data_IF_103820090212
#
_entry.id   IF_103820090212
#
_cell.length_a   1.000
_cell.length_b   1.000
_cell.length_c   1.000
_cell.angle_alpha   90.00
_cell.angle_beta   90.00
_cell.angle_gamma   90.00
#
_symmetry.space_group_name_H-M   'P 1'
#
loop_
_entity.id
_entity.type
_entity.pdbx_description
1 polymer ?
#
# COMPACT_ATOMS: atom_id res chain seq x y z
N UNK A 1 5.14 -8.33 8.65
CA UNK A 1 3.59 -8.39 8.28
C UNK A 1 3.54 -7.59 6.78
N UNK A 2 3.01 -7.45 5.97
CA UNK A 2 2.57 -7.06 4.92
C UNK A 2 1.21 -6.42 4.87
N UNK A 3 0.57 -5.45 4.80
CA UNK A 3 -0.54 -5.39 4.22
C UNK A 3 -0.94 -4.81 3.15
N UNK A 4 -1.67 -5.60 2.33
CA UNK A 4 -1.33 -5.18 0.62
C UNK A 4 -2.84 -5.62 0.55
N UNK A 5 -3.31 -4.49 -0.50
CA UNK A 5 -4.81 -4.36 -1.14
C UNK A 5 -4.03 -4.72 -3.11
N UNK A 6 -5.09 -6.26 -3.07
CA UNK A 6 -4.96 -6.49 -4.52
C UNK A 6 -6.07 -6.38 -5.00
N UNK A 7 -6.20 -5.92 -6.26
CA UNK A 7 -7.31 -6.05 -7.70
C UNK A 7 -7.21 -7.92 -8.01
N UNK A 8 -8.22 -8.32 -8.53
CA UNK A 8 -8.50 -9.59 -9.20
C UNK A 8 -8.19 -9.20 -10.61
N UNK A 9 -6.99 -9.77 -11.48
CA UNK A 9 -6.60 -9.51 -12.74
C UNK A 9 -5.58 -9.62 -12.90
N UNK A 10 -4.93 -9.88 -12.67
CA UNK A 10 -2.88 -9.75 -13.39
C UNK A 10 -2.37 -9.36 -12.34
N UNK A 11 -1.37 -10.16 -11.78
CA UNK A 11 -0.80 -9.72 -10.72
C UNK A 11 0.06 -8.27 -10.76
N UNK A 12 0.58 -8.26 -11.97
CA UNK A 12 0.46 -6.79 -12.13
C UNK A 12 -0.13 -5.35 -12.66
N UNK A 13 -1.67 -5.60 -11.89
CA UNK A 13 -2.31 -4.35 -12.09
C UNK A 13 -2.67 -4.86 -10.40
N UNK A 14 -2.05 -3.67 -9.58
CA UNK A 14 -3.09 -3.27 -8.13
C UNK A 14 -2.19 -1.88 -8.29
N UNK A 15 -2.87 -1.65 -6.86
CA UNK A 15 -2.28 -0.30 -6.25
C UNK A 15 -2.56 -0.36 -4.87
N UNK A 16 -1.56 -0.67 -4.42
CA UNK A 16 -1.10 -0.57 -2.70
C UNK A 16 -1.67 0.95 -1.95
N UNK A 17 -2.80 0.83 -1.21
CA UNK A 17 -3.08 1.88 -0.63
C UNK A 17 -2.31 1.99 0.78
N UNK A 18 -1.28 1.01 1.25
CA UNK A 18 -0.25 1.02 2.03
C UNK A 18 0.22 -0.20 2.44
N UNK A 19 1.31 -0.18 2.59
CA UNK A 19 2.56 -1.51 2.30
C UNK A 19 3.28 -1.16 3.55
N UNK A 20 3.43 -2.24 4.78
CA UNK A 20 4.48 -2.18 6.08
C UNK A 20 5.11 -3.14 6.18
N UNK A 21 6.56 -3.43 6.18
CA UNK A 21 6.83 -4.25 6.26
C UNK A 21 7.85 -4.49 7.70
N UNK A 22 7.23 -5.03 8.44
CA UNK A 22 7.76 -5.45 9.82
C UNK A 22 9.19 -5.56 10.44
N UNK A 23 9.85 -4.98 11.25
CA UNK A 23 10.83 -5.25 11.74
C UNK A 23 11.69 -3.72 11.95
N UNK A 24 12.76 -3.66 13.62
CA UNK A 24 13.33 -2.56 13.79
C UNK A 24 14.10 -1.95 13.59
N UNK A 25 14.91 -3.21 12.14
CA UNK A 25 15.97 -2.31 11.64
C UNK A 25 15.78 -1.62 10.37
N UNK A 26 15.84 -0.27 10.15
CA UNK A 26 15.69 0.70 8.94
C UNK A 26 14.36 1.18 9.37
N UNK A 27 13.88 1.71 10.70
CA UNK A 27 13.02 2.11 10.58
C UNK A 27 11.57 1.48 10.17
N UNK A 28 11.77 0.13 9.90
CA UNK A 28 10.49 -0.52 9.09
C UNK A 28 9.04 -0.66 9.63
N UNK A 29 8.87 -0.81 10.58
CA UNK A 29 7.72 -0.72 11.76
C UNK A 29 7.05 0.62 11.73
N UNK A 30 8.06 1.91 11.17
CA UNK A 30 7.64 3.27 11.54
C UNK A 30 7.61 3.95 9.96
N UNK A 31 7.66 3.30 8.91
CA UNK A 31 7.50 3.01 7.44
C UNK A 31 6.61 2.84 6.45
N UNK A 32 5.71 3.23 6.11
CA UNK A 32 4.63 2.67 5.05
C UNK A 32 5.47 3.48 4.02
N UNK A 33 4.42 2.32 2.86
CA UNK A 33 4.87 2.72 1.16
C UNK A 33 3.15 2.34 0.59
N UNK A 34 3.06 3.85 -0.28
CA UNK A 34 1.69 3.34 -1.75
C UNK A 34 2.54 3.51 -2.71
N UNK A 35 2.36 2.12 -3.89
CA UNK A 35 2.55 1.91 -4.87
C UNK A 35 1.79 1.10 -5.63
N UNK A 36 1.51 1.92 -7.35
CA UNK A 36 1.12 1.59 -7.97
C UNK A 36 1.96 0.43 -9.15
N UNK A 37 1.13 -0.40 -9.19
CA UNK A 37 1.96 -1.18 -10.54
C UNK A 37 0.95 -2.09 -11.29
N UNK A 38 1.38 -1.85 -12.75
CA UNK A 38 1.10 -2.40 -14.04
C UNK A 38 1.22 -2.69 -15.04
N UNK A 39 0.63 -3.92 -15.80
CA UNK A 39 1.94 -4.06 -17.07
C UNK A 39 2.13 -3.24 -18.26
N UNK A 40 3.53 -2.90 -18.23
CA UNK A 40 4.36 -2.57 -19.15
C UNK A 40 4.91 -3.52 -20.66
N UNK A 41 4.04 -3.62 -21.63
CA UNK A 41 4.34 -4.10 -22.61
C UNK A 41 5.08 -6.16 -21.93
N UNK A 42 3.74 -6.17 -21.14
CA UNK A 42 4.23 -7.87 -20.58
C UNK A 42 5.48 -8.06 -19.33
N UNK A 43 5.76 -6.75 -19.21
CA UNK A 43 7.03 -6.42 -17.76
C UNK A 43 5.88 -6.02 -16.72
N UNK A 44 6.05 -6.49 -15.31
CA UNK A 44 5.84 -5.83 -14.08
C UNK A 44 6.69 -4.48 -14.01
N UNK A 45 5.53 -3.25 -14.25
CA UNK A 45 6.49 -2.02 -13.63
C UNK A 45 5.78 -1.12 -12.84
N UNK A 46 6.13 -0.44 -11.37
CA UNK A 46 6.10 -0.27 -10.70
C UNK A 46 6.49 1.55 -9.91
N UNK A 47 5.73 2.27 -9.30
CA UNK A 47 5.98 3.72 -9.16
C UNK A 47 5.35 3.77 -7.44
N UNK A 48 6.67 3.80 -6.51
CA UNK A 48 6.15 4.31 -5.18
C UNK A 48 6.48 4.94 -4.44
N UNK A 49 5.93 5.70 -3.08
CA UNK A 49 6.62 6.44 -2.46
C UNK A 49 6.46 5.91 -1.25
N UNK A 50 6.62 6.64 -0.09
CA UNK A 50 7.14 6.09 0.91
C UNK A 50 6.82 7.06 1.99
N UNK A 51 6.82 7.18 3.65
CA UNK A 51 6.52 8.31 4.04
C UNK A 51 7.18 7.53 5.50
N UNK A 52 7.63 8.09 6.82
CA UNK A 52 7.58 7.89 8.37
C UNK A 52 6.97 8.26 9.35
N UNK A 53 6.48 7.66 10.29
CA UNK A 53 6.39 8.66 11.79
C UNK A 53 7.68 9.18 12.01
N UNK A 54 7.08 10.58 12.52
CA UNK A 54 8.70 11.20 12.95
C UNK A 54 8.75 10.72 14.46
N UNK A 55 8.02 10.12 15.22
CA UNK A 55 8.19 9.04 16.14
C UNK A 55 7.70 7.42 16.64
N UNK A 56 7.81 6.73 17.07
CA UNK A 56 7.03 5.56 17.24
C UNK A 56 7.28 4.40 16.04
N UNK A 57 6.12 3.82 16.08
CA UNK A 57 5.62 2.75 15.13
C UNK A 57 4.09 2.40 14.88
N UNK A 58 3.65 2.49 13.88
CA UNK A 58 2.61 2.04 12.82
C UNK A 58 1.80 1.24 13.79
N UNK A 59 1.87 0.14 14.73
CA UNK A 59 1.25 -0.56 15.81
C UNK A 59 0.87 0.26 17.28
N UNK A 60 1.65 1.70 17.43
CA UNK A 60 0.93 2.08 18.50
C UNK A 60 -0.23 2.69 18.39
N UNK A 61 -1.15 2.91 17.68
CA UNK A 61 -1.92 3.58 17.33
C UNK A 61 -2.59 3.46 15.92
N UNK A 62 -4.51 3.99 15.89
CA UNK A 62 -4.55 4.18 14.76
C UNK A 62 -4.09 5.02 13.65
N UNK A 63 -3.93 4.85 12.24
CA UNK A 63 -3.72 5.64 11.21
C UNK A 63 -4.69 5.56 10.44
N UNK A 64 -5.23 6.47 9.78
CA UNK A 64 -5.90 6.64 8.42
C UNK A 64 -4.76 6.88 7.19
N UNK A 65 -4.74 5.78 6.18
CA UNK A 65 -4.33 5.87 4.98
C UNK A 65 -5.39 5.79 4.09
N UNK A 66 -5.15 6.91 3.54
CA UNK A 66 -6.13 7.27 2.24
C UNK A 66 -5.13 7.80 0.90
N UNK A 67 -6.34 7.26 0.14
CA UNK A 67 -6.09 7.78 -1.47
C UNK A 67 -6.99 8.43 -2.14
N UNK A 68 -6.95 9.63 -2.71
CA UNK A 68 -7.40 10.36 -3.34
C UNK A 68 -7.46 10.30 -4.50
N UNK A 69 -8.10 9.62 -5.35
CA UNK A 69 -8.32 8.91 -7.00
C UNK A 69 -9.23 9.46 -7.58
N UNK A 70 -8.94 10.05 -8.82
CA UNK A 70 -9.97 10.82 -9.92
C UNK A 70 -9.05 10.08 -11.65
N UNK A 71 -9.77 10.62 -12.63
CA UNK A 71 -9.30 10.21 -13.95
C UNK A 71 -7.90 10.87 -14.39
N UNK A 72 -7.18 11.46 -13.47
CA UNK A 72 -6.12 12.32 -13.96
C UNK A 72 -4.87 11.79 -13.39
N UNK A 73 -5.22 11.61 -11.73
CA UNK A 73 -4.11 11.20 -10.76
C UNK A 73 -4.56 10.25 -9.21
N UNK A 74 -3.76 9.45 -8.96
CA UNK A 74 -3.75 8.75 -7.38
C UNK A 74 -2.64 9.47 -6.77
N UNK A 75 -3.22 10.21 -5.51
CA UNK A 75 -2.14 10.88 -4.50
C UNK A 75 -2.65 9.79 -3.24
N UNK A 76 -1.65 9.85 -2.56
CA UNK A 76 -1.29 9.17 -1.08
C UNK A 76 -1.41 9.93 -0.09
N UNK A 77 -2.15 9.57 1.21
CA UNK A 77 -2.24 10.39 2.15
C UNK A 77 -1.68 9.77 3.58
N UNK A 78 -1.14 9.98 4.34
CA UNK A 78 -1.32 9.23 5.93
C UNK A 78 -1.55 10.35 6.46
N UNK A 79 -3.03 10.12 7.37
CA UNK A 79 -3.40 11.54 8.63
C UNK A 79 -4.00 12.04 7.77
N UNK A 80 -4.02 12.34 6.24
CA UNK A 80 -4.44 13.90 5.43
C UNK A 80 -4.01 14.39 4.86
N UNK A 81 -2.21 14.18 5.16
CA UNK A 81 -0.89 14.36 4.87
C UNK A 81 -0.51 13.51 3.59
N UNK A 82 -0.80 14.59 2.47
CA UNK A 82 0.14 13.73 1.31
C UNK A 82 1.36 13.72 1.20
N UNK A 83 1.75 12.16 0.83
CA UNK A 83 3.08 12.01 1.10
C UNK A 83 3.33 11.43 -0.50
N UNK A 84 2.45 10.97 -1.49
CA UNK A 84 3.11 10.03 -2.85
C UNK A 84 1.89 10.76 -3.89
N UNK A 85 2.16 10.98 -5.28
CA UNK A 85 1.37 11.22 -6.01
C UNK A 85 2.04 10.67 -7.47
N UNK A 86 1.01 10.21 -8.08
CA UNK A 86 1.14 9.63 -9.37
C UNK A 86 0.29 9.91 -10.26
N UNK A 87 0.70 10.78 -11.49
CA UNK A 87 -0.57 11.20 -12.75
C UNK A 87 -0.40 9.77 -13.95
N UNK A 88 -1.85 9.28 -13.72
CA UNK A 88 -2.78 8.03 -14.83
C UNK A 88 -3.05 8.22 -16.00
N UNK A 89 -2.68 9.68 -16.68
CA UNK A 89 -3.31 10.05 -17.70
C UNK A 89 -2.89 9.27 -18.75
N UNK A 90 -1.32 8.74 -18.70
CA UNK A 90 -0.55 8.06 -19.70
C UNK A 90 -0.75 6.70 -19.71
N UNK A 91 -1.15 6.43 -21.28
CA UNK A 91 -1.95 5.23 -21.84
C UNK A 91 -1.52 4.10 -21.85
N UNK A 92 -0.15 3.98 -20.76
CA UNK A 92 0.24 2.79 -20.17
C UNK A 92 -0.32 2.49 -18.76
N UNK A 93 -1.08 3.64 -18.37
CA UNK A 93 -1.61 3.79 -16.97
C UNK A 93 -3.00 3.20 -16.96
N UNK A 94 -3.66 3.15 -18.23
CA UNK A 94 -5.15 3.14 -18.75
C UNK A 94 -6.15 2.35 -17.47
N UNK A 95 -5.05 0.95 -16.82
CA UNK A 95 -5.74 0.20 -16.41
C UNK A 95 -6.45 0.50 -15.02
N UNK A 96 -5.79 1.41 -14.67
CA UNK A 96 -6.10 2.48 -13.09
C UNK A 96 -7.29 3.32 -13.41
N UNK A 97 -7.78 3.46 -14.71
CA UNK A 97 -8.90 4.07 -15.50
C UNK A 97 -9.92 2.49 -15.28
N UNK A 98 -10.06 1.56 -14.38
CA UNK A 98 -10.92 0.79 -14.46
C UNK A 98 -11.59 0.34 -13.14
N UNK A 99 -12.49 -0.04 -12.61
CA UNK A 99 -13.12 -0.49 -11.48
C UNK A 99 -11.67 -1.54 -10.45
N UNK A 100 -11.48 -0.84 -9.05
CA UNK A 100 -11.06 -2.02 -8.45
C UNK A 100 -12.03 -2.38 -7.45
N UNK A 101 -11.53 -3.10 -6.42
CA UNK A 101 -11.68 -3.67 -5.27
C UNK A 101 -11.12 -3.56 -3.77
N UNK A 102 -11.24 -3.68 -2.38
CA UNK A 102 -10.19 -4.04 -1.37
C UNK A 102 -9.48 -5.17 -1.50
N UNK A 103 -8.61 -5.57 -1.20
CA UNK A 103 -8.00 -6.92 -0.23
C UNK A 103 -7.26 -6.42 1.02
N UNK A 104 -7.60 -6.56 1.83
CA UNK A 104 -6.40 -6.47 3.06
C UNK A 104 -6.14 -8.11 3.42
N UNK A 105 -4.60 -8.08 4.02
CA UNK A 105 -3.69 -9.34 4.15
C UNK A 105 -2.90 -8.80 4.74
N UNK A 106 -2.54 -9.72 5.77
CA UNK A 106 -1.37 -10.23 6.86
C UNK A 106 -0.32 -10.95 5.69
N UNK A 107 1.01 -10.86 5.49
CA UNK A 107 1.56 -12.24 4.79
C UNK A 107 2.56 -12.23 5.83
N UNK A 108 3.23 -13.51 6.09
CA UNK A 108 4.23 -13.31 6.72
C UNK A 108 5.42 -13.97 5.68
N UNK A 109 6.11 -13.50 6.14
CA UNK A 109 7.63 -13.50 5.39
C UNK A 109 7.22 -13.15 3.64
N UNK A 110 8.44 -13.24 2.89
CA UNK A 110 8.50 -13.15 1.50
C UNK A 110 9.42 -12.41 1.14
N UNK A 111 10.04 -12.20 -0.37
CA UNK A 111 11.11 -11.49 -0.92
C UNK A 111 11.82 -10.59 -0.20
N UNK A 112 10.51 -9.46 -0.08
CA UNK A 112 11.29 -8.40 0.51
C UNK A 112 11.10 -8.44 2.09
N UNK A 113 10.15 -8.72 2.94
CA UNK A 113 10.63 -8.68 4.07
C UNK A 113 11.58 -9.69 5.02
N UNK A 114 12.14 -10.91 4.24
CA UNK A 114 12.70 -11.85 4.29
C UNK A 114 11.63 -13.06 5.14
N UNK A 115 12.84 -14.23 5.27
CA UNK A 115 12.02 -15.27 6.16
C UNK A 115 11.59 -15.19 7.63
N UNK A 116 10.53 -15.59 8.18
CA UNK A 116 10.15 -15.52 9.70
C UNK A 116 11.33 -15.62 10.16
N UNK A 117 11.91 -15.40 11.64
CA UNK A 117 13.25 -16.48 12.02
C UNK A 117 12.39 -16.25 13.54
N UNK A 118 13.68 -16.77 14.57
CA UNK A 118 13.54 -16.43 16.09
C UNK A 118 12.88 -15.46 16.72
N UNK A 119 13.04 -14.49 16.01
CA UNK A 119 12.71 -13.50 16.95
C UNK A 119 11.03 -12.99 16.62
N UNK A 120 10.41 -13.50 15.23
CA UNK A 120 9.41 -13.63 14.72
C UNK A 120 8.18 -14.70 15.98
N UNK A 121 7.35 -13.37 16.47
CA UNK A 121 6.15 -13.68 17.67
C UNK A 121 5.28 -13.71 16.87
N UNK A 122 4.15 -15.08 17.01
CA UNK A 122 2.98 -15.22 16.87
C UNK A 122 2.08 -15.35 17.85
N UNK A 123 0.87 -15.13 17.74
CA UNK A 123 -0.02 -14.67 16.39
C UNK A 123 0.00 -13.68 16.69
N UNK A 124 0.07 -12.60 15.36
CA UNK A 124 0.19 -11.09 14.75
C UNK A 124 -1.04 -10.78 14.31
N UNK A 125 -1.68 -9.58 14.56
CA UNK A 125 -2.81 -9.05 14.23
C UNK A 125 -2.38 -7.76 13.32
N UNK A 126 -3.50 -7.65 12.45
CA UNK A 126 -3.89 -6.14 11.40
C UNK A 126 -5.01 -5.73 12.32
N UNK A 127 -5.42 -4.43 12.74
CA UNK A 127 -7.25 -4.40 13.18
C UNK A 127 -7.42 -3.50 12.07
N UNK A 128 -8.60 -3.64 11.57
CA UNK A 128 -8.91 -2.33 10.74
C UNK A 128 -10.52 -1.87 11.98
N UNK A 129 -10.66 -0.61 11.61
CA UNK A 129 -11.78 -0.17 12.31
C UNK A 129 -12.73 0.32 11.89
N UNK A 130 -12.28 1.08 10.12
CA UNK A 130 -13.13 0.95 9.13
C UNK A 130 -12.76 1.35 7.97
N UNK A 131 -13.68 0.91 6.86
CA UNK A 131 -13.28 1.04 5.43
C UNK A 131 -14.19 2.15 4.81
N UNK A 132 -13.79 3.40 4.40
CA UNK A 132 -14.83 4.14 3.79
C UNK A 132 -14.75 4.62 2.22
N UNK A 133 -15.53 4.44 1.64
CA UNK A 133 -15.14 5.08 0.23
C UNK A 133 -16.44 6.03 -0.24
N UNK A 134 -16.51 7.17 -0.90
CA UNK A 134 -16.47 8.34 -1.17
C UNK A 134 -16.25 8.75 -2.45
N UNK A 135 -17.79 8.93 -3.26
CA UNK A 135 -17.62 9.36 -4.64
C UNK A 135 -18.31 10.17 -4.86
N UNK A 136 -17.43 11.24 -5.81
CA UNK A 136 -18.01 12.67 -5.97
C UNK A 136 -19.67 12.56 -6.86
N UNK A 137 -20.47 13.10 -6.85
CA UNK A 137 -21.60 13.53 -7.08
C UNK A 137 -21.18 13.87 -8.68
#
# INVERSE_FOLDING_TARGET
>A
DLVRSRGLGDVYKRQDIMELVGGSAENKDGTIHGTVHWDNAGSNANFGGKTSLPFGIFNDEYHVFSIIWDAEKIVWLLNNVQYHVIDIRPVELNEFQKPFFFILNVAVGGNWPGSPDASTVFPQEMKVDYIRVFQKK
#
